data_IF_313722178418
#
_entry.id   IF_313722178418
#
_cell.length_a   1.000
_cell.length_b   1.000
_cell.length_c   1.000
_cell.angle_alpha   90.00
_cell.angle_beta   90.00
_cell.angle_gamma   90.00
#
_symmetry.space_group_name_H-M   'P 1'
#
loop_
_entity.id
_entity.type
_entity.pdbx_description
1 polymer ?
#
# COMPACT_ATOMS: atom_id res chain seq x y z
N UNK A 1 -7.50 -27.06 66.94
CA UNK A 1 -6.22 -26.13 66.80
C UNK A 1 -5.58 -26.89 65.43
N UNK A 2 -5.69 -26.17 64.28
CA UNK A 2 -5.42 -26.38 62.96
C UNK A 2 -3.84 -26.34 62.94
N UNK A 3 -2.76 -27.13 62.13
CA UNK A 3 -1.88 -26.25 61.82
C UNK A 3 -1.98 -26.97 59.91
N UNK A 4 -1.93 -25.90 59.02
CA UNK A 4 -2.01 -26.01 57.46
C UNK A 4 -0.32 -25.75 57.45
N UNK A 5 0.62 -26.64 57.00
CA UNK A 5 1.84 -26.08 56.34
C UNK A 5 1.70 -25.66 55.11
N UNK A 6 1.65 -24.49 54.75
CA UNK A 6 1.87 -23.70 53.53
C UNK A 6 3.61 -24.18 52.60
N UNK A 7 3.13 -24.71 51.36
CA UNK A 7 4.49 -24.70 50.66
C UNK A 7 4.50 -23.96 49.66
N UNK A 8 5.48 -23.03 49.60
CA UNK A 8 5.83 -22.05 48.43
C UNK A 8 4.99 -22.41 46.70
N UNK A 9 4.18 -21.59 46.71
CA UNK A 9 3.80 -21.32 45.51
C UNK A 9 5.14 -20.81 44.59
N UNK A 10 5.46 -21.79 43.56
CA UNK A 10 6.01 -21.21 42.43
C UNK A 10 5.37 -20.40 41.22
N UNK A 11 5.50 -19.20 41.62
CA UNK A 11 5.47 -18.21 40.60
C UNK A 11 6.05 -18.09 39.13
N UNK A 12 5.13 -19.24 38.52
CA UNK A 12 5.98 -19.06 36.98
C UNK A 12 6.08 -18.16 36.16
N UNK A 13 6.98 -17.54 35.86
CA UNK A 13 7.72 -16.44 34.90
C UNK A 13 6.53 -16.21 33.56
N UNK A 14 6.12 -15.46 33.06
CA UNK A 14 5.13 -15.29 32.03
C UNK A 14 6.68 -15.28 30.88
N UNK A 15 6.48 -16.72 30.63
CA UNK A 15 7.61 -17.01 29.29
C UNK A 15 7.46 -16.21 28.32
N UNK A 16 8.29 -15.72 27.43
CA UNK A 16 8.26 -15.04 26.29
C UNK A 16 7.24 -15.68 25.01
N UNK A 17 6.50 -14.80 25.29
CA UNK A 17 5.64 -15.08 24.04
C UNK A 17 5.81 -15.05 22.83
N UNK A 18 5.55 -15.92 21.71
CA UNK A 18 5.50 -16.24 20.31
C UNK A 18 5.65 -14.36 19.85
N UNK A 19 6.90 -13.67 19.39
CA UNK A 19 6.73 -12.53 19.13
C UNK A 19 5.89 -12.09 17.39
N UNK A 20 4.57 -11.69 18.39
CA UNK A 20 3.89 -10.89 16.89
C UNK A 20 4.77 -9.95 16.05
N UNK A 21 3.68 -9.99 14.92
CA UNK A 21 4.54 -8.90 14.48
C UNK A 21 4.89 -7.97 14.79
N UNK A 22 6.43 -7.29 14.73
CA UNK A 22 6.76 -6.01 15.33
C UNK A 22 6.21 -5.05 14.21
N UNK A 23 5.05 -4.03 14.73
CA UNK A 23 4.60 -2.90 14.61
C UNK A 23 5.32 -2.20 14.24
N UNK A 24 6.14 -1.74 13.13
CA UNK A 24 7.01 -0.79 13.04
C UNK A 24 6.59 0.68 13.01
N UNK A 25 6.04 1.30 13.86
CA UNK A 25 5.76 2.54 14.14
C UNK A 25 6.20 3.44 13.06
N UNK A 26 5.27 3.83 12.19
CA UNK A 26 5.82 4.53 11.03
C UNK A 26 6.03 6.17 11.63
N UNK A 27 7.46 6.35 11.85
CA UNK A 27 7.76 7.81 12.64
C UNK A 27 7.56 8.80 11.90
N UNK A 28 6.61 9.36 12.78
CA UNK A 28 6.19 10.91 12.43
C UNK A 28 6.72 11.91 13.13
N UNK A 29 7.44 13.09 12.56
CA UNK A 29 8.12 13.71 13.31
C UNK A 29 7.62 15.38 13.92
N UNK A 30 7.50 15.30 15.32
CA UNK A 30 6.75 15.86 16.09
C UNK A 30 6.30 17.79 15.43
N UNK A 31 7.52 17.81 14.78
CA UNK A 31 7.29 18.93 13.65
C UNK A 31 6.56 18.77 12.19
N UNK A 32 6.21 17.99 11.81
CA UNK A 32 5.74 17.55 10.55
C UNK A 32 4.47 18.37 9.99
N UNK A 33 4.03 18.71 8.95
CA UNK A 33 3.05 19.52 8.55
C UNK A 33 1.73 18.52 8.70
N UNK A 34 0.90 18.75 9.29
CA UNK A 34 -0.32 18.37 9.17
C UNK A 34 -0.95 18.31 8.05
N UNK A 35 -0.71 18.45 7.22
CA UNK A 35 -1.10 18.75 5.74
C UNK A 35 -0.47 17.37 5.28
N UNK A 36 0.78 17.38 5.27
CA UNK A 36 1.49 16.08 5.00
C UNK A 36 1.12 14.93 5.37
N UNK A 37 1.13 15.05 7.04
CA UNK A 37 1.02 13.47 7.56
C UNK A 37 -0.60 12.87 7.46
N UNK A 38 -1.69 13.69 6.77
CA UNK A 38 -2.59 13.71 6.63
C UNK A 38 -2.56 12.90 4.98
N UNK A 39 -2.01 13.50 3.84
CA UNK A 39 -1.93 13.35 2.98
C UNK A 39 -0.77 12.23 2.53
N UNK A 40 0.45 11.86 3.41
CA UNK A 40 1.27 10.77 2.64
C UNK A 40 0.73 9.51 3.79
N UNK A 41 -0.15 9.35 4.91
CA UNK A 41 -0.72 8.84 5.69
C UNK A 41 -1.75 7.83 4.64
N UNK A 42 -2.62 8.60 4.15
CA UNK A 42 -3.52 8.11 3.10
C UNK A 42 -3.23 7.44 1.84
N UNK A 43 -1.90 8.14 0.97
CA UNK A 43 -1.31 7.59 0.36
C UNK A 43 -0.94 6.21 0.57
N UNK A 44 -0.16 6.09 1.42
CA UNK A 44 0.82 4.82 1.75
C UNK A 44 -0.19 3.84 2.42
N UNK A 45 -1.59 3.92 2.83
CA UNK A 45 -2.36 3.21 3.04
C UNK A 45 -3.21 2.26 1.21
N UNK A 46 -3.41 3.22 0.77
CA UNK A 46 -3.57 3.26 -0.58
C UNK A 46 -2.39 2.42 -1.90
N UNK A 47 -1.43 3.02 -1.92
CA UNK A 47 -0.20 2.23 -2.09
C UNK A 47 -0.16 0.62 -1.91
N UNK A 48 -0.24 0.65 -0.59
CA UNK A 48 0.31 -0.89 0.16
C UNK A 48 -1.14 -1.60 -0.73
N UNK A 49 -2.14 -1.37 -0.41
CA UNK A 49 -3.56 -2.28 -0.96
C UNK A 49 -3.56 -2.45 -2.43
N UNK A 50 -3.08 -1.07 -3.51
CA UNK A 50 -3.13 -1.45 -4.32
C UNK A 50 -1.88 -2.14 -5.03
N UNK A 51 -0.96 -2.07 -4.38
CA UNK A 51 0.64 -2.85 -4.78
C UNK A 51 0.13 -4.35 -4.56
N UNK A 52 -0.55 -4.46 -3.42
CA UNK A 52 -1.31 -6.07 -3.13
C UNK A 52 -1.99 -6.67 -4.32
N UNK A 53 -3.34 -5.57 -4.15
CA UNK A 53 -4.40 -6.74 -5.63
C UNK A 53 -3.83 -6.45 -6.63
N UNK A 54 -2.89 -5.89 -7.32
CA UNK A 54 -2.14 -5.16 -8.82
C UNK A 54 -0.75 -6.92 -9.17
N UNK A 55 0.00 -6.93 -8.03
CA UNK A 55 0.79 -8.01 -7.85
C UNK A 55 -0.17 -9.77 -8.10
N UNK A 56 -1.27 -9.49 -7.19
CA UNK A 56 -1.49 -10.97 -7.30
C UNK A 56 -2.47 -10.70 -9.11
N UNK A 57 -3.00 -10.37 -9.39
CA UNK A 57 -3.60 -10.05 -10.84
C UNK A 57 -1.98 -9.84 -11.72
N UNK A 58 -0.78 -9.41 -11.67
CA UNK A 58 0.12 -9.21 -12.27
C UNK A 58 1.33 -10.83 -12.58
N UNK A 59 1.26 -11.37 -11.24
CA UNK A 59 1.60 -12.69 -10.93
C UNK A 59 0.97 -13.64 -11.71
N UNK A 60 -0.78 -13.63 -11.45
CA UNK A 60 -1.58 -15.00 -12.61
C UNK A 60 -1.51 -14.76 -14.05
N UNK A 61 -1.09 -13.76 -14.52
CA UNK A 61 -0.80 -13.56 -15.62
C UNK A 61 0.81 -13.56 -16.88
N UNK A 62 1.61 -13.39 -15.78
CA UNK A 62 2.98 -13.63 -15.89
C UNK A 62 3.53 -14.70 -16.52
N UNK A 63 2.91 -15.71 -16.28
CA UNK A 63 3.22 -17.04 -16.78
C UNK A 63 2.95 -17.16 -17.85
N UNK A 64 2.00 -16.24 -18.65
CA UNK A 64 1.39 -16.85 -19.53
C UNK A 64 1.45 -15.69 -21.27
N UNK A 65 2.40 -16.15 -22.14
CA UNK A 65 2.51 -14.80 -23.13
C UNK A 65 0.73 -15.24 -24.17
N UNK A 66 0.03 -15.50 -23.41
CA UNK A 66 -1.62 -15.13 -24.00
C UNK A 66 -2.45 -15.42 -23.00
N UNK A 67 -2.46 -14.61 -21.69
CA UNK A 67 -3.72 -15.42 -20.38
C UNK A 67 -5.34 -15.15 -20.74
N UNK A 68 -5.35 -16.53 -20.17
CA UNK A 68 -6.92 -16.80 -20.48
C UNK A 68 -7.88 -15.95 -19.34
N UNK A 69 -8.31 -14.97 -19.84
CA UNK A 69 -9.32 -14.11 -19.18
C UNK A 69 -10.86 -14.68 -18.71
N UNK A 70 -11.31 -15.79 -19.26
CA UNK A 70 -11.76 -17.20 -19.08
C UNK A 70 -11.83 -17.70 -17.78
N UNK A 71 -10.33 -18.12 -17.48
CA UNK A 71 -10.09 -18.40 -15.87
C UNK A 71 -10.64 -17.94 -15.18
N UNK A 72 -10.87 -18.33 -13.72
CA UNK A 72 -11.63 -18.11 -12.86
C UNK A 72 -10.76 -17.52 -11.75
N UNK A 73 -9.11 -17.47 -11.66
CA UNK A 73 -8.33 -17.10 -11.00
C UNK A 73 -7.88 -15.72 -11.50
N UNK A 74 -7.74 -15.46 -12.63
CA UNK A 74 -7.15 -14.23 -13.76
C UNK A 74 -8.26 -13.38 -13.20
N UNK A 75 -9.99 -14.04 -13.66
CA UNK A 75 -10.81 -13.26 -14.00
C UNK A 75 -10.97 -12.62 -12.16
N UNK A 76 -11.05 -13.62 -11.60
CA UNK A 76 -11.50 -12.80 -9.95
C UNK A 76 -9.85 -11.40 -9.48
N UNK A 77 -8.74 -12.02 -9.93
CA UNK A 77 -7.81 -11.33 -9.39
C UNK A 77 -7.58 -9.83 -10.48
N UNK A 78 -8.04 -9.94 -11.53
CA UNK A 78 -8.40 -8.52 -12.28
C UNK A 78 -9.49 -7.76 -11.65
N UNK A 79 -10.79 -8.46 -11.51
CA UNK A 79 -12.03 -7.80 -10.98
C UNK A 79 -11.28 -6.47 -9.69
N UNK A 80 -10.54 -7.39 -8.64
CA UNK A 80 -9.86 -7.30 -7.74
C UNK A 80 -9.21 -5.64 -7.54
N UNK A 81 -7.79 -6.43 -8.61
CA UNK A 81 -7.03 -5.09 -8.89
C UNK A 81 -7.43 -4.14 -9.80
N UNK A 82 -8.27 -4.60 -10.51
CA UNK A 82 -9.21 -3.15 -10.76
C UNK A 82 -9.72 -2.14 -10.42
N UNK A 83 -10.66 -2.89 -9.14
CA UNK A 83 -11.10 -2.21 -7.85
C UNK A 83 -10.34 -1.31 -7.12
N UNK A 84 -9.05 -2.20 -6.95
CA UNK A 84 -8.30 -1.31 -6.21
C UNK A 84 -7.12 -0.35 -6.82
N UNK A 85 -6.97 0.07 -8.23
CA UNK A 85 -6.44 0.68 -8.81
C UNK A 85 -7.31 1.74 -8.71
N UNK A 86 -8.68 1.75 -9.14
CA UNK A 86 -9.81 2.24 -9.09
C UNK A 86 -9.85 3.50 -8.10
N UNK A 87 -10.22 2.87 -7.03
CA UNK A 87 -9.74 3.22 -5.17
C UNK A 87 -8.64 4.53 -5.31
N UNK A 88 -7.22 3.41 -5.95
CA UNK A 88 -6.13 4.45 -5.20
C UNK A 88 -5.86 5.48 -6.59
N UNK A 89 -6.49 5.47 -7.23
CA UNK A 89 -6.41 6.55 -8.52
C UNK A 89 -6.94 7.91 -7.62
N UNK A 90 -8.63 7.55 -7.44
CA UNK A 90 -9.31 8.51 -6.53
C UNK A 90 -8.51 8.60 -5.09
N UNK A 91 -8.09 8.52 -4.28
CA UNK A 91 -7.21 8.18 -3.15
C UNK A 91 -5.92 9.33 -3.18
N UNK A 92 -5.14 8.93 -4.18
CA UNK A 92 -4.34 9.90 -4.84
C UNK A 92 -4.64 11.00 -4.98
N UNK A 93 -5.41 11.06 -5.75
CA UNK A 93 -5.79 12.24 -6.44
C UNK A 93 -6.69 13.59 -5.03
N UNK A 94 -6.91 12.60 -4.59
CA UNK A 94 -7.50 13.44 -3.09
C UNK A 94 -6.76 13.66 -2.00
N UNK A 95 -5.66 12.69 -1.89
CA UNK A 95 -4.51 13.22 -0.70
C UNK A 95 -3.57 14.27 -1.88
N UNK A 96 -3.67 14.51 -2.86
CA UNK A 96 -2.78 15.60 -3.13
C UNK A 96 -3.41 17.10 -3.53
N UNK A 97 -4.71 17.03 -2.90
CA UNK A 97 -5.59 17.92 -3.18
C UNK A 97 -6.06 18.18 -1.59
N UNK A 98 -4.97 17.50 -0.59
CA UNK A 98 -5.21 18.18 0.74
C UNK A 98 -5.01 19.95 0.71
N UNK A 99 -5.98 20.40 1.42
CA UNK A 99 -5.57 21.99 1.80
C UNK A 99 -3.97 22.54 2.34
N UNK A 100 -3.18 22.97 1.43
CA UNK A 100 -1.53 23.41 2.41
C UNK A 100 -0.57 22.41 1.83
N UNK A 101 -1.18 21.61 1.26
CA UNK A 101 -0.11 20.72 0.70
C UNK A 101 1.04 21.02 -0.04
N UNK A 102 2.05 20.80 0.24
CA UNK A 102 3.29 21.24 -0.89
C UNK A 102 3.31 20.54 -1.77
N UNK A 103 3.24 21.31 -3.21
CA UNK A 103 3.20 21.02 -4.33
C UNK A 103 4.15 19.63 -4.77
N UNK A 104 5.35 19.91 -3.93
CA UNK A 104 6.98 18.76 -4.20
C UNK A 104 6.09 17.13 -3.95
N UNK A 105 4.88 17.53 -2.86
CA UNK A 105 4.49 15.99 -1.85
C UNK A 105 3.51 15.68 -3.42
N UNK A 106 2.41 16.86 -3.11
CA UNK A 106 0.84 16.72 -4.29
C UNK A 106 1.52 16.40 -5.94
N UNK A 107 2.25 16.72 -6.51
CA UNK A 107 2.53 16.63 -7.73
C UNK A 107 3.13 15.07 -7.98
N UNK A 108 3.71 14.04 -7.07
CA UNK A 108 3.90 12.80 -7.75
C UNK A 108 2.50 12.18 -7.56
N UNK A 109 2.00 12.75 -6.15
CA UNK A 109 0.55 11.86 -5.95
C UNK A 109 -0.52 11.81 -7.36
N UNK A 110 -0.48 12.95 -7.72
CA UNK A 110 -1.21 13.42 -8.85
C UNK A 110 -0.81 12.77 -10.20
N UNK A 111 0.87 12.28 -10.55
CA UNK A 111 1.06 11.65 -11.50
C UNK A 111 0.83 10.19 -11.66
N UNK A 112 0.99 9.71 -10.16
CA UNK A 112 0.42 8.18 -10.00
C UNK A 112 -0.92 7.85 -9.84
N UNK A 113 -1.70 9.14 -9.54
CA UNK A 113 -3.60 8.41 -9.77
C UNK A 113 -3.18 8.70 -11.11
N UNK A 114 -2.80 9.40 -12.09
CA UNK A 114 -2.66 9.27 -13.94
C UNK A 114 -2.04 8.04 -14.65
N UNK A 115 -1.01 7.39 -13.66
CA UNK A 115 -0.65 6.42 -13.89
C UNK A 115 -1.71 5.20 -13.70
N UNK A 116 -2.19 5.42 -12.40
CA UNK A 116 -3.15 3.93 -11.69
C UNK A 116 -4.65 4.04 -12.82
N UNK A 117 -4.79 5.23 -13.03
CA UNK A 117 -5.95 5.43 -14.35
C UNK A 117 -5.68 4.97 -16.05
N UNK A 118 -4.26 5.20 -16.05
CA UNK A 118 -3.91 4.55 -17.48
C UNK A 118 -3.83 2.93 -17.68
N UNK A 119 -3.39 2.90 -16.38
CA UNK A 119 -3.11 1.04 -16.24
C UNK A 119 -4.69 0.25 -16.15
N UNK A 120 -5.58 0.76 -15.62
CA UNK A 120 -6.72 0.31 -15.38
C UNK A 120 -7.47 0.48 -17.14
N UNK A 121 -7.16 1.06 -18.01
CA UNK A 121 -7.85 1.27 -19.30
C UNK A 121 -6.97 0.46 -20.05
N UNK A 122 -5.42 0.41 -20.09
CA UNK A 122 -4.90 -1.25 -20.65
C UNK A 122 -5.30 -2.34 -20.04
N UNK A 123 -5.59 -2.44 -18.83
CA UNK A 123 -6.45 -3.83 -17.75
C UNK A 123 -7.43 -3.85 -18.90
N UNK A 124 -8.17 -2.83 -19.18
CA UNK A 124 -9.78 -2.84 -19.94
C UNK A 124 -9.49 -3.55 -21.18
N UNK A 125 -8.39 -2.81 -22.09
CA UNK A 125 -8.51 -3.65 -23.60
C UNK A 125 -7.13 -4.69 -23.45
N UNK A 126 -6.96 -5.32 -22.34
CA UNK A 126 -6.44 -6.23 -22.26
C UNK A 126 -4.72 -5.66 -23.29
N UNK A 127 -4.08 -5.00 -22.93
CA UNK A 127 -2.85 -4.62 -23.50
C UNK A 127 -1.93 -5.90 -23.04
N UNK A 128 -0.78 -6.21 -23.82
CA UNK A 128 0.26 -6.72 -23.49
C UNK A 128 0.90 -6.58 -22.08
N UNK A 129 1.25 -7.74 -21.49
CA UNK A 129 2.02 -7.51 -19.97
C UNK A 129 3.47 -6.18 -20.54
N UNK A 130 3.99 -6.65 -21.77
CA UNK A 130 4.91 -5.36 -21.31
C UNK A 130 4.66 -4.23 -21.48
N UNK A 131 3.22 -3.73 -22.13
CA UNK A 131 2.56 -1.97 -21.96
C UNK A 131 2.03 -1.93 -20.54
N UNK A 132 1.35 -2.76 -19.31
CA UNK A 132 1.38 -2.71 -18.66
C UNK A 132 2.40 -2.43 -17.27
N UNK A 133 3.70 -3.66 -17.60
CA UNK A 133 4.68 -3.06 -17.05
C UNK A 133 5.54 -1.71 -17.07
N UNK A 134 5.35 -1.27 -18.22
CA UNK A 134 5.94 -0.42 -18.37
C UNK A 134 5.04 0.95 -17.14
N UNK A 135 3.71 1.01 -17.21
CA UNK A 135 2.98 1.66 -16.72
C UNK A 135 3.37 1.76 -15.01
N UNK A 136 2.91 0.21 -14.78
CA UNK A 136 3.64 -0.28 -13.29
C UNK A 136 4.72 0.46 -12.75
N UNK A 137 5.80 0.53 -14.12
CA UNK A 137 7.32 1.28 -13.53
C UNK A 137 7.57 2.68 -13.51
N UNK A 138 6.62 3.19 -14.08
CA UNK A 138 6.10 4.68 -14.21
C UNK A 138 5.63 4.76 -12.92
N UNK A 139 4.45 4.45 -12.64
CA UNK A 139 3.83 4.25 -11.07
C UNK A 139 5.04 4.01 -9.94
N UNK A 140 5.75 2.62 -10.23
CA UNK A 140 6.68 2.73 -9.00
C UNK A 140 7.59 3.71 -8.52
N UNK A 141 8.05 4.86 -9.61
CA UNK A 141 9.07 5.64 -9.35
C UNK A 141 7.99 6.81 -8.75
N UNK A 142 7.09 7.42 -9.29
CA UNK A 142 5.88 8.30 -8.68
C UNK A 142 5.38 8.01 -7.40
N UNK A 143 5.52 6.74 -7.08
CA UNK A 143 5.36 6.10 -5.49
C UNK A 143 6.53 6.48 -4.62
N UNK A 144 7.87 5.73 -5.66
CA UNK A 144 9.43 6.10 -4.90
C UNK A 144 9.36 8.08 -4.59
N UNK A 145 8.51 8.70 -5.69
CA UNK A 145 8.91 10.06 -5.77
C UNK A 145 7.75 11.00 -4.38
N UNK A 146 6.59 10.14 -3.49
CA UNK A 146 5.77 11.04 -3.56
C UNK A 146 6.51 10.09 -1.48
N UNK A 147 6.93 8.87 -1.72
CA UNK A 147 7.81 8.52 -0.43
C UNK A 147 8.83 9.52 -0.27
N UNK A 148 9.69 9.92 -0.96
CA UNK A 148 11.16 10.56 -0.75
C UNK A 148 10.48 12.17 -0.11
N UNK A 149 9.29 12.50 -0.91
CA UNK A 149 9.00 14.10 -0.85
C UNK A 149 7.80 14.05 0.99
N UNK A 150 7.79 12.88 1.35
CA UNK A 150 6.47 12.65 2.37
C UNK A 150 8.02 12.09 3.46
N UNK A 151 9.00 11.76 3.12
CA UNK A 151 10.16 11.28 4.01
C UNK A 151 10.78 12.98 4.42
N UNK A 152 11.08 13.77 3.89
CA UNK A 152 11.48 15.39 3.33
C UNK A 152 10.90 16.08 4.10
N UNK A 153 9.38 15.68 4.43
CA UNK A 153 8.51 16.62 4.85
C UNK A 153 8.44 15.95 6.51
N UNK A 154 9.01 14.81 6.76
CA UNK A 154 9.18 14.29 8.44
C UNK A 154 8.03 13.18 8.68
N UNK A 155 7.27 13.32 7.69
CA UNK A 155 6.26 11.64 7.80
C UNK A 155 6.93 10.83 6.65
N UNK A 156 5.48 9.78 6.32
CA UNK A 156 6.24 8.45 5.06
C UNK A 156 4.69 8.54 4.32
N UNK A 157 4.79 7.51 3.85
CA UNK A 157 4.03 7.26 2.80
C UNK A 157 4.63 5.55 1.89
#
# INVERSE_FOLDING_TARGET
>A
MAALTLAPLATADPEDAPGGPVAVESQTSADADPAAVAACGQFAEVLDATSHYYGDFAEEIESYSNPDYSDPAISSSNQVGRTALRQGASVAMSSANTPGLSPDIAAPMRSWSWGATKLLVKMAVRTSGDAMNTTATEMNTDAGNVQTACAAAGTHA
#
